data_IF_557338816644
#
_entry.id   IF_557338816644
#
_cell.length_a   1.000
_cell.length_b   1.000
_cell.length_c   1.000
_cell.angle_alpha   90.00
_cell.angle_beta   90.00
_cell.angle_gamma   90.00
#
_symmetry.space_group_name_H-M   'P 1'
#
loop_
_entity.id
_entity.type
_entity.pdbx_description
1 polymer ?
#
# COMPACT_ATOMS: atom_id res chain seq x y z
N UNK A 1 -12.16 19.89 56.77
CA UNK A 1 -13.48 19.80 55.30
C UNK A 1 -12.38 19.57 54.17
N UNK A 2 -12.69 18.59 53.56
CA UNK A 2 -11.82 18.18 52.29
C UNK A 2 -12.98 19.12 51.34
N UNK A 3 -12.11 19.83 50.70
CA UNK A 3 -12.34 19.97 49.16
C UNK A 3 -12.60 19.02 48.37
N UNK A 4 -14.21 18.84 47.84
CA UNK A 4 -14.22 17.49 46.61
C UNK A 4 -13.73 18.68 45.29
N UNK A 5 -12.80 18.13 44.90
CA UNK A 5 -12.08 18.82 43.99
C UNK A 5 -13.22 18.15 42.63
N UNK A 6 -13.91 18.80 41.67
CA UNK A 6 -15.38 18.46 41.05
C UNK A 6 -14.65 17.62 40.25
N UNK A 7 -15.17 16.45 39.12
CA UNK A 7 -15.03 16.00 38.39
C UNK A 7 -14.56 16.97 37.01
N UNK A 8 -13.40 16.84 36.61
CA UNK A 8 -13.26 17.38 35.60
C UNK A 8 -13.88 16.86 34.24
N UNK A 9 -15.09 17.77 33.68
CA UNK A 9 -15.87 17.53 32.50
C UNK A 9 -14.81 17.15 31.61
N UNK A 10 -14.12 15.84 31.00
CA UNK A 10 -13.64 15.09 30.26
C UNK A 10 -14.40 15.89 28.74
N UNK A 11 -13.10 16.12 27.63
CA UNK A 11 -13.91 17.17 26.70
C UNK A 11 -14.75 15.77 25.83
N UNK A 12 -15.82 15.73 25.51
CA UNK A 12 -16.54 14.80 24.98
C UNK A 12 -16.04 14.55 23.31
N UNK A 13 -15.10 13.73 22.97
CA UNK A 13 -14.58 13.41 22.08
C UNK A 13 -15.73 12.94 21.00
N UNK A 14 -15.47 13.91 20.17
CA UNK A 14 -16.23 13.32 18.60
C UNK A 14 -16.44 11.94 18.44
N UNK A 15 -17.02 11.45 17.93
CA UNK A 15 -17.72 10.10 17.75
C UNK A 15 -16.54 9.73 16.92
N UNK A 16 -15.85 8.17 17.03
CA UNK A 16 -15.08 7.90 16.14
C UNK A 16 -15.33 8.02 14.72
N UNK A 17 -14.58 9.02 13.86
CA UNK A 17 -15.43 8.62 12.28
C UNK A 17 -14.90 7.88 11.97
N UNK A 18 -16.13 6.60 11.19
CA UNK A 18 -15.07 5.54 10.05
C UNK A 18 -14.30 6.16 8.89
N UNK A 19 -13.20 5.24 9.21
CA UNK A 19 -12.06 5.50 8.34
C UNK A 19 -12.69 4.73 6.78
N UNK A 20 -12.92 5.95 5.64
CA UNK A 20 -13.32 4.65 4.63
C UNK A 20 -12.39 4.74 3.79
N UNK A 21 -11.02 4.75 3.86
CA UNK A 21 -9.89 4.50 3.31
C UNK A 21 -8.55 5.04 3.58
N UNK A 22 -7.37 4.95 2.31
CA UNK A 22 -6.37 5.25 3.11
C UNK A 22 -5.53 5.84 1.70
N UNK A 23 -4.88 7.05 1.55
CA UNK A 23 -4.31 7.51 0.65
C UNK A 23 -2.65 7.41 1.09
N UNK A 24 -1.85 6.63 -0.24
CA UNK A 24 -0.72 6.86 0.07
C UNK A 24 0.01 7.77 -0.94
N UNK A 25 1.13 8.82 -0.19
CA UNK A 25 1.46 10.06 -0.90
C UNK A 25 2.84 9.74 -1.53
N UNK A 26 3.30 10.56 -2.41
CA UNK A 26 4.55 10.25 -3.37
C UNK A 26 5.55 9.10 -2.43
N UNK A 27 6.55 8.24 -2.73
CA UNK A 27 7.06 7.55 -2.13
C UNK A 27 8.57 8.48 -1.86
N UNK A 28 8.95 8.61 -3.17
CA UNK A 28 10.33 8.51 -3.35
C UNK A 28 11.38 7.28 -3.31
N UNK A 29 12.62 7.25 -2.11
CA UNK A 29 12.57 6.08 -1.94
C UNK A 29 12.18 5.40 -0.73
N UNK A 30 11.06 5.33 -0.41
CA UNK A 30 10.28 4.66 0.76
C UNK A 30 9.19 3.56 0.28
N UNK A 31 9.61 3.50 -1.43
CA UNK A 31 8.26 2.77 -1.74
C UNK A 31 8.33 1.24 -0.61
N UNK A 32 9.72 0.48 -0.47
CA UNK A 32 9.64 -0.44 0.37
C UNK A 32 8.78 -0.50 1.58
N UNK A 33 9.39 0.83 2.07
CA UNK A 33 8.59 1.28 3.56
C UNK A 33 6.51 1.20 3.10
N UNK A 34 6.65 1.61 2.36
CA UNK A 34 4.86 1.30 1.94
C UNK A 34 4.68 0.06 1.77
N UNK A 35 5.13 -0.62 1.20
CA UNK A 35 4.60 -2.04 1.16
C UNK A 35 4.57 -2.73 2.36
N UNK A 36 5.49 -2.37 3.60
CA UNK A 36 5.60 -3.32 4.72
C UNK A 36 4.48 -2.43 5.35
N UNK A 37 3.94 -1.05 5.51
CA UNK A 37 2.94 -0.30 5.94
C UNK A 37 1.39 -0.99 5.07
N UNK A 38 1.69 -0.95 4.01
CA UNK A 38 0.44 -2.15 3.53
C UNK A 38 0.34 -3.53 4.15
N UNK A 39 1.38 -4.42 3.98
CA UNK A 39 1.05 -5.59 4.76
C UNK A 39 0.61 -5.19 6.11
N UNK A 40 1.02 -4.57 6.91
CA UNK A 40 1.35 -4.33 8.72
C UNK A 40 -0.44 -4.11 8.51
N UNK A 41 -1.30 -3.30 7.68
CA UNK A 41 -2.69 -2.63 7.76
C UNK A 41 -3.25 -4.07 6.86
N UNK A 42 -3.26 -4.89 6.33
CA UNK A 42 -3.99 -5.63 5.72
C UNK A 42 -3.72 -6.86 6.94
N UNK A 43 -2.72 -7.19 7.15
CA UNK A 43 -2.56 -8.40 8.40
C UNK A 43 -3.21 -7.54 9.64
N UNK A 44 -3.37 -6.91 10.13
CA UNK A 44 -4.06 -6.64 11.17
C UNK A 44 -5.45 -5.59 11.38
N UNK A 45 -6.33 -5.85 10.19
CA UNK A 45 -7.52 -4.59 9.93
C UNK A 45 -8.16 -5.28 8.86
N UNK A 46 -9.35 -5.38 9.22
CA UNK A 46 -10.52 -5.91 8.07
C UNK A 46 -10.48 -4.24 7.11
N UNK A 47 -10.15 -4.50 5.69
CA UNK A 47 -9.35 -3.64 4.85
C UNK A 47 -10.74 -3.94 3.58
N UNK A 48 -11.80 -4.83 3.45
CA UNK A 48 -12.50 -5.46 2.92
C UNK A 48 -13.75 -4.21 2.40
N UNK A 49 -13.89 -3.38 3.24
CA UNK A 49 -14.78 -2.21 2.70
C UNK A 49 -14.15 -0.91 2.21
N UNK A 50 -12.75 -0.72 2.35
CA UNK A 50 -11.34 0.59 2.40
C UNK A 50 -11.35 0.82 1.16
N UNK A 51 -11.53 2.05 0.78
CA UNK A 51 -11.11 2.48 -0.83
C UNK A 51 -9.54 2.88 -0.41
N UNK A 52 -8.76 2.90 -1.25
CA UNK A 52 -7.41 3.14 -1.78
C UNK A 52 -6.87 3.71 -2.68
N UNK A 53 -6.00 4.97 -2.21
CA UNK A 53 -5.35 6.16 -3.49
C UNK A 53 -4.04 6.14 -3.13
N UNK A 54 -3.40 6.52 -4.34
CA UNK A 54 -2.11 6.94 -4.09
C UNK A 54 -1.41 7.73 -5.40
N UNK A 55 -0.13 8.27 -4.83
CA UNK A 55 0.33 9.22 -6.30
C UNK A 55 1.63 9.11 -6.39
N UNK A 56 2.20 8.71 -7.95
CA UNK A 56 3.57 8.54 -7.73
C UNK A 56 4.10 7.15 -7.09
N UNK A 57 4.95 6.53 -6.62
CA UNK A 57 5.35 5.58 -6.08
C UNK A 57 4.15 4.92 -4.73
N UNK A 58 3.55 5.77 -4.31
CA UNK A 58 2.47 4.96 -3.75
C UNK A 58 1.01 4.88 -4.27
N UNK A 59 1.25 5.14 -5.84
CA UNK A 59 0.39 4.09 -6.70
C UNK A 59 0.29 2.70 -6.21
N UNK A 60 1.42 2.21 -5.85
CA UNK A 60 1.53 0.73 -5.54
C UNK A 60 1.12 -0.11 -4.55
N UNK A 61 1.48 0.47 -3.30
CA UNK A 61 0.48 -0.15 -2.35
C UNK A 61 -0.79 0.40 -2.71
N UNK A 62 -1.60 1.13 -2.51
CA UNK A 62 -2.83 1.59 -3.07
C UNK A 62 -3.29 -0.05 -3.99
N UNK A 63 -2.63 0.07 -5.17
CA UNK A 63 -3.45 -1.02 -6.21
C UNK A 63 -3.06 -2.18 -5.78
N UNK A 64 -2.27 -2.56 -4.96
CA UNK A 64 -2.07 -3.98 -4.46
C UNK A 64 -2.85 -4.14 -3.28
N UNK A 65 -3.13 -3.55 -2.47
CA UNK A 65 -4.45 -3.07 -1.23
C UNK A 65 -5.67 -2.98 -1.60
N UNK A 66 -5.81 -2.42 -3.52
CA UNK A 66 -7.30 -2.69 -3.88
C UNK A 66 -7.60 -3.98 -4.64
N UNK A 67 -5.91 -4.84 -5.03
CA UNK A 67 -6.88 -6.11 -5.73
C UNK A 67 -6.81 -6.84 -4.94
N UNK A 68 -6.95 -7.01 -3.05
CA UNK A 68 -6.80 -7.79 -2.16
C UNK A 68 -5.83 -8.88 -2.49
N UNK A 69 -4.77 -8.58 -2.86
CA UNK A 69 -4.03 -9.56 -2.86
C UNK A 69 -3.16 -9.71 -1.69
N UNK A 70 -2.65 -10.66 -1.10
CA UNK A 70 -2.09 -10.92 -0.05
C UNK A 70 -0.66 -10.03 -0.65
N UNK A 71 -0.50 -8.80 0.32
CA UNK A 71 0.66 -8.00 0.13
C UNK A 71 2.27 -8.70 0.83
N UNK A 72 1.91 -10.02 1.83
CA UNK A 72 2.83 -10.79 2.30
C UNK A 72 3.41 -11.21 1.04
N UNK A 73 2.36 -12.61 -0.02
CA UNK A 73 2.99 -12.98 -0.90
C UNK A 73 3.14 -12.42 -2.40
N UNK A 74 2.59 -11.01 -2.27
CA UNK A 74 3.39 -10.08 -3.36
C UNK A 74 4.95 -9.39 -3.03
N UNK A 75 5.19 -9.06 -1.47
CA UNK A 75 6.42 -9.16 -0.85
C UNK A 75 7.40 -10.14 -1.67
N UNK A 76 7.18 -11.33 -0.86
CA UNK A 76 7.77 -12.77 -1.35
C UNK A 76 8.28 -13.08 -2.84
N UNK A 77 6.95 -13.24 -3.65
CA UNK A 77 7.10 -13.52 -4.73
C UNK A 77 7.76 -12.70 -5.95
N UNK A 78 7.50 -11.27 -5.45
CA UNK A 78 7.26 -10.52 -6.12
C UNK A 78 8.91 -9.28 -6.31
N UNK A 79 8.35 -8.85 -4.69
CA UNK A 79 8.84 -7.31 -4.31
C UNK A 79 10.41 -7.75 -4.12
N UNK A 80 10.92 -9.17 -3.45
CA UNK A 80 12.07 -9.60 -3.13
C UNK A 80 12.96 -10.10 -4.10
N UNK A 81 12.68 -10.66 -5.12
CA UNK A 81 13.14 -11.29 -6.51
C UNK A 81 13.29 -10.04 -7.43
N UNK A 82 12.17 -9.28 -7.15
CA UNK A 82 12.92 -7.55 -8.33
C UNK A 82 14.02 -6.98 -7.45
N UNK A 83 13.88 -6.92 -6.23
CA UNK A 83 14.96 -5.93 -5.91
C UNK A 83 16.04 -6.69 -6.32
N UNK A 84 16.60 -8.15 -6.03
CA UNK A 84 17.61 -8.69 -6.22
C UNK A 84 18.11 -8.82 -7.36
N UNK A 85 17.50 -8.47 -8.56
CA UNK A 85 17.83 -9.06 -9.87
C UNK A 85 17.71 -7.55 -10.46
N UNK A 86 17.11 -6.07 -9.54
CA UNK A 86 17.84 -4.87 -10.00
C UNK A 86 19.26 -4.27 -9.72
N UNK A 87 19.58 -5.62 -8.56
CA UNK A 87 20.80 -5.38 -8.41
C UNK A 87 22.33 -5.12 -9.01
N UNK A 88 21.75 -6.48 -9.79
CA UNK A 88 22.74 -6.98 -10.73
C UNK A 88 22.42 -6.28 -12.10
N UNK A 89 21.63 -5.04 -12.14
CA UNK A 89 21.41 -4.25 -13.45
C UNK A 89 22.96 -2.89 -13.91
N UNK A 90 22.97 -3.39 -14.86
CA UNK A 90 24.48 -2.14 -15.04
C UNK A 90 23.26 -0.48 -14.82
N UNK A 91 23.29 0.07 -13.55
CA UNK A 91 22.64 1.17 -13.27
C UNK A 91 23.61 2.67 -13.73
N UNK A 92 24.77 2.23 -14.31
CA UNK A 92 25.98 3.56 -14.95
C UNK A 92 24.62 4.89 -15.40
N UNK A 93 24.99 5.92 -15.04
CA UNK A 93 23.96 6.99 -15.43
C UNK A 93 22.61 6.91 -15.46
N UNK A 94 21.90 6.16 -14.29
CA UNK A 94 20.59 6.33 -14.11
C UNK A 94 20.29 6.83 -12.75
N UNK A 95 19.40 7.78 -12.61
CA UNK A 95 18.75 8.98 -11.66
C UNK A 95 17.85 7.98 -11.08
N UNK A 96 17.10 7.46 -11.48
CA UNK A 96 16.46 6.32 -10.63
C UNK A 96 16.25 4.85 -11.34
N UNK A 97 17.59 3.92 -10.82
CA UNK A 97 17.68 2.41 -11.48
C UNK A 97 16.50 2.05 -11.28
N UNK A 98 15.58 1.94 -10.02
CA UNK A 98 14.58 0.87 -9.70
C UNK A 98 13.46 1.34 -11.26
N UNK A 99 13.23 2.49 -11.39
CA UNK A 99 12.27 2.10 -12.56
C UNK A 99 12.42 2.96 -13.89
N UNK A 100 13.70 1.43 -14.32
CA UNK A 100 13.98 1.64 -15.76
C UNK A 100 13.23 0.98 -16.59
N UNK A 101 12.80 0.81 -17.70
CA UNK A 101 12.44 -0.53 -18.47
C UNK A 101 12.57 -1.95 -18.08
N UNK A 102 14.11 -2.15 -18.09
CA UNK A 102 14.56 -3.14 -17.75
C UNK A 102 14.32 -3.94 -15.88
N UNK A 103 13.87 -2.69 -15.20
CA UNK A 103 13.55 -3.19 -13.89
C UNK A 103 11.88 -3.34 -13.90
N UNK A 104 11.20 -2.79 -14.14
CA UNK A 104 9.68 -2.95 -15.04
C UNK A 104 9.11 -4.05 -15.66
N UNK A 105 10.13 -4.55 -16.62
CA UNK A 105 9.96 -6.11 -17.30
C UNK A 105 10.28 -7.21 -15.85
N UNK A 106 11.14 -6.82 -15.31
CA UNK A 106 11.85 -7.87 -14.02
C UNK A 106 10.32 -7.81 -13.00
N UNK A 107 9.99 -6.76 -12.41
CA UNK A 107 8.89 -6.57 -11.95
C UNK A 107 7.29 -7.19 -12.39
N UNK A 108 7.09 -7.29 -13.47
CA UNK A 108 5.86 -7.34 -14.58
C UNK A 108 5.73 -9.38 -14.24
N UNK A 109 7.73 -9.54 -15.00
CA UNK A 109 7.48 -10.87 -14.62
C UNK A 109 7.11 -11.69 -13.55
N UNK A 110 7.64 -11.61 -12.09
CA UNK A 110 7.46 -11.60 -11.10
C UNK A 110 5.89 -12.03 -10.66
N UNK A 111 5.46 -10.15 -10.74
CA UNK A 111 3.92 -10.33 -10.83
C UNK A 111 2.73 -10.92 -11.10
N UNK A 112 3.51 -11.80 -12.80
CA UNK A 112 2.29 -12.31 -13.28
C UNK A 112 2.15 -13.73 -12.95
N UNK A 113 3.18 -14.23 -12.30
CA UNK A 113 3.41 -15.44 -11.48
C UNK A 113 1.93 -15.55 -10.14
N UNK A 114 2.23 -13.95 -9.51
CA UNK A 114 1.55 -14.28 -8.23
C UNK A 114 -0.11 -13.70 -8.43
N UNK A 115 -0.17 -13.79 -9.60
CA UNK A 115 -1.90 -13.44 -10.30
C UNK A 115 -2.38 -14.49 -11.17
N UNK A 116 -3.32 -14.98 -10.34
CA UNK A 116 -4.26 -16.75 -10.45
C UNK A 116 -5.37 -15.92 -10.90
N UNK A 117 -6.02 -14.95 -10.48
CA UNK A 117 -7.28 -14.76 -11.05
C UNK A 117 -7.51 -13.40 -11.37
N UNK A 118 -6.85 -13.04 -12.94
CA UNK A 118 -7.33 -11.53 -13.65
C UNK A 118 -8.67 -11.20 -13.28
N UNK A 119 -9.16 -11.42 -13.61
CA UNK A 119 -10.85 -10.83 -13.74
C UNK A 119 -11.19 -10.29 -12.36
N UNK A 120 -10.92 -11.58 -11.30
CA UNK A 120 -11.27 -11.39 -10.13
C UNK A 120 -10.48 -9.73 -9.17
N UNK A 121 -9.23 -10.02 -9.77
CA UNK A 121 -7.91 -9.11 -9.62
C UNK A 121 -8.74 -7.81 -9.91
N UNK A 122 -9.17 -7.45 -11.52
CA UNK A 122 -9.65 -6.25 -11.90
C UNK A 122 -11.09 -5.90 -11.62
N UNK A 123 -11.61 -6.56 -11.08
CA UNK A 123 -12.96 -6.19 -10.50
C UNK A 123 -12.73 -5.92 -9.17
N UNK A 124 -12.05 -6.41 -7.78
CA UNK A 124 -11.67 -5.62 -7.15
C UNK A 124 -11.00 -4.37 -6.90
N UNK A 125 -10.13 -4.22 -7.99
CA UNK A 125 -9.07 -3.02 -8.32
C UNK A 125 -10.54 -2.06 -8.63
N UNK A 126 -11.13 -1.73 -9.59
CA UNK A 126 -12.43 -0.82 -9.51
C UNK A 126 -13.26 -0.73 -8.44
N UNK A 127 -13.49 -1.77 -7.38
CA UNK A 127 -14.43 -1.34 -6.58
C UNK A 127 -13.49 -0.65 -5.82
N UNK A 128 -12.28 -0.93 -5.19
CA UNK A 128 -11.78 -0.23 -3.96
C UNK A 128 -10.67 0.77 -4.19
N UNK A 129 -10.45 0.70 -5.10
CA UNK A 129 -9.24 2.13 -6.17
C UNK A 129 -10.39 3.26 -6.11
N UNK A 130 -9.79 4.03 -5.40
CA UNK A 130 -10.13 5.69 -5.89
C UNK A 130 -9.00 6.26 -6.45
N UNK A 131 -9.57 7.74 -7.57
CA UNK A 131 -8.62 8.25 -7.71
C UNK A 131 -8.65 9.71 -6.79
N UNK A 132 -10.17 10.14 -5.63
CA UNK A 132 -10.65 10.65 -5.44
C UNK A 132 -10.92 10.43 -4.17
N UNK A 133 -10.69 9.99 -2.97
CA UNK A 133 -11.01 10.05 -1.36
C UNK A 133 -12.12 11.01 -1.17
N UNK A 134 -13.27 10.41 -1.28
CA UNK A 134 -14.34 11.31 -0.90
C UNK A 134 -14.22 12.03 0.77
#
# INVERSE_FOLDING_TARGET
MKKNLGEYNRPIMPPKQKINGIAFHGSGGLLWYYMGIAQFIQDNYDTSELQFCGVSGGCLPGVFLSSQLSIKQIWEDCFIPWINDINELPTKGAILPTFTEKSMEILLKYLKKSITNEEEILKNINSHLSIRMP
#
